data_IF_684212707580
#
_entry.id   IF_684212707580
#
_cell.length_a   1.000
_cell.length_b   1.000
_cell.length_c   1.000
_cell.angle_alpha   90.00
_cell.angle_beta   90.00
_cell.angle_gamma   90.00
#
_symmetry.space_group_name_H-M   'P 1'
#
loop_
_entity.id
_entity.type
_entity.pdbx_description
1 polymer ?
#
# COMPACT_ATOMS: atom_id res chain seq x y z
N UNK A 1 7.11 5.36 -5.13
CA UNK A 1 7.92 3.60 -5.07
C UNK A 1 7.06 3.36 -5.83
N UNK A 2 7.68 2.80 -7.07
CA UNK A 2 7.05 1.80 -8.43
C UNK A 2 6.76 0.56 -7.57
N UNK A 3 5.48 0.24 -7.96
CA UNK A 3 5.32 -1.12 -7.52
C UNK A 3 5.01 -2.53 -7.57
N UNK A 4 6.69 -2.20 -7.81
CA UNK A 4 7.57 -3.61 -8.45
C UNK A 4 8.73 -3.61 -7.67
N UNK A 5 9.57 -5.10 -8.45
CA UNK A 5 10.91 -5.05 -7.76
C UNK A 5 12.20 -4.49 -9.39
N UNK A 6 13.04 -4.91 -8.74
CA UNK A 6 14.26 -4.02 -9.98
C UNK A 6 14.28 -5.51 -11.19
N UNK A 7 13.78 -6.01 -10.94
CA UNK A 7 13.76 -7.24 -11.84
C UNK A 7 12.62 -7.68 -12.84
N UNK A 8 11.27 -7.08 -12.81
CA UNK A 8 10.66 -6.70 -13.08
C UNK A 8 9.44 -5.51 -13.01
N UNK A 9 8.30 -5.32 -13.85
CA UNK A 9 7.19 -4.71 -13.04
C UNK A 9 5.71 -5.12 -12.59
N UNK A 10 6.57 -6.45 -11.94
CA UNK A 10 5.22 -6.91 -11.40
C UNK A 10 5.03 -6.87 -10.35
N UNK A 11 3.87 -6.29 -9.74
CA UNK A 11 3.44 -6.22 -8.15
C UNK A 11 3.61 -6.98 -7.24
N UNK A 12 4.23 -6.30 -6.09
CA UNK A 12 4.57 -6.99 -5.17
C UNK A 12 3.42 -6.25 -3.75
N UNK A 13 3.15 -6.85 -2.74
CA UNK A 13 2.38 -6.49 -1.88
C UNK A 13 2.88 -7.40 -0.22
N UNK A 14 2.71 -6.63 0.85
CA UNK A 14 2.87 -6.95 1.99
C UNK A 14 1.41 -7.11 2.90
N UNK A 15 1.18 -7.64 3.66
CA UNK A 15 0.13 -7.50 5.10
C UNK A 15 0.65 -7.06 6.31
N UNK A 16 0.07 -6.00 6.80
CA UNK A 16 0.61 -5.42 8.20
C UNK A 16 -0.53 -5.22 8.66
N UNK A 17 -0.23 -4.79 10.50
CA UNK A 17 -1.11 -4.43 10.84
C UNK A 17 -2.76 -5.09 11.64
N UNK A 18 -2.28 -6.18 11.05
CA UNK A 18 -3.05 -7.23 11.69
C UNK A 18 -2.84 -8.58 12.44
N UNK A 19 -1.75 -8.47 13.23
CA UNK A 19 -0.99 -9.45 13.44
C UNK A 19 -0.53 -10.58 12.73
N UNK A 20 -0.95 -11.15 11.20
CA UNK A 20 -0.72 -11.59 10.39
C UNK A 20 -0.07 -10.97 9.08
N UNK A 21 1.37 -10.57 9.80
CA UNK A 21 1.97 -9.83 9.00
C UNK A 21 3.01 -10.63 7.69
N UNK A 22 3.02 -10.57 6.80
CA UNK A 22 4.37 -10.97 5.89
C UNK A 22 4.02 -10.82 4.24
N UNK A 23 4.71 -11.32 3.49
CA UNK A 23 4.60 -11.01 1.90
C UNK A 23 3.22 -11.87 1.57
N UNK A 24 1.58 -10.90 0.87
CA UNK A 24 1.21 -11.37 0.46
C UNK A 24 0.71 -12.65 -0.02
N UNK A 25 1.70 -12.85 -0.53
CA UNK A 25 1.68 -14.35 -1.63
C UNK A 25 1.40 -15.68 -0.57
N UNK A 26 1.90 -15.03 0.92
CA UNK A 26 1.82 -16.15 2.23
C UNK A 26 0.75 -16.26 3.02
N UNK A 27 0.49 -14.66 3.42
CA UNK A 27 -0.55 -14.05 4.45
C UNK A 27 -1.32 -13.91 4.26
N UNK A 28 -1.74 -14.10 2.16
CA UNK A 28 -3.20 -13.68 2.00
C UNK A 28 -3.47 -14.32 0.08
N UNK A 29 -3.16 -15.44 0.42
CA UNK A 29 -2.83 -16.25 -0.37
C UNK A 29 -3.61 -15.91 -1.69
N UNK A 30 -5.13 -15.67 -1.75
CA UNK A 30 -5.94 -15.39 -2.49
C UNK A 30 -6.11 -13.77 -3.03
N UNK A 31 -5.51 -12.80 -2.01
CA UNK A 31 -5.30 -11.58 -2.37
C UNK A 31 -4.24 -11.50 -3.87
N UNK A 32 -4.72 -10.13 -4.70
CA UNK A 32 -4.51 -10.32 -6.09
C UNK A 32 -3.91 -8.61 -6.18
N UNK A 33 -2.33 -8.46 -6.21
CA UNK A 33 -1.96 -7.20 -6.91
C UNK A 33 -1.75 -7.36 -8.37
N UNK A 34 -1.73 -6.15 -8.87
CA UNK A 34 -1.23 -6.51 -10.39
C UNK A 34 -1.19 -5.01 -11.16
N UNK A 35 -0.30 -4.48 -11.49
CA UNK A 35 0.47 -3.18 -12.33
C UNK A 35 1.06 -3.42 -13.65
N UNK A 36 0.43 -2.05 -14.03
CA UNK A 36 0.91 -1.86 -15.55
C UNK A 36 1.25 -0.42 -15.46
N UNK A 37 2.45 -0.17 -16.51
CA UNK A 37 3.13 1.13 -17.10
C UNK A 37 1.95 1.90 -17.83
N UNK A 38 2.45 3.13 -17.37
CA UNK A 38 1.42 3.82 -18.52
C UNK A 38 2.18 5.03 -19.16
N UNK A 39 2.14 5.73 -19.99
CA UNK A 39 3.02 6.80 -20.38
C UNK A 39 3.71 7.91 -19.46
N UNK A 40 3.27 7.91 -18.62
CA UNK A 40 3.08 9.47 -17.55
C UNK A 40 3.20 9.04 -15.91
N UNK A 41 3.33 7.05 -15.67
CA UNK A 41 3.32 6.21 -14.59
C UNK A 41 3.05 5.55 -14.17
N UNK A 42 1.99 4.93 -13.53
CA UNK A 42 1.21 3.34 -13.60
C UNK A 42 0.08 3.73 -12.86
N UNK A 43 -0.37 2.53 -13.59
CA UNK A 43 -1.68 1.59 -12.94
C UNK A 43 -1.40 0.51 -11.79
N UNK A 44 -2.27 0.97 -10.65
CA UNK A 44 -2.47 -0.40 -9.88
C UNK A 44 -3.69 -1.15 -9.37
N UNK A 45 -4.04 -2.07 -9.16
CA UNK A 45 -5.63 -3.01 -9.32
C UNK A 45 -4.78 -4.06 -8.17
N UNK A 46 -6.17 -3.85 -7.31
CA UNK A 46 -5.65 -4.84 -5.81
C UNK A 46 -7.20 -5.30 -5.42
N UNK A 47 -6.92 -6.34 -5.76
CA UNK A 47 -8.29 -7.34 -5.08
C UNK A 47 -8.03 -8.25 -4.01
N UNK A 48 -8.27 -7.40 -2.78
CA UNK A 48 -8.84 -8.25 -1.45
C UNK A 48 -10.15 -9.23 -1.02
N UNK A 49 -10.29 -9.89 -1.31
CA UNK A 49 -10.96 -11.41 -1.03
C UNK A 49 -11.37 -10.83 0.38
N UNK A 50 -12.57 -11.29 0.40
CA UNK A 50 -12.86 -10.98 2.10
C UNK A 50 -12.45 -12.07 3.17
N UNK A 51 -12.25 -13.63 2.90
CA UNK A 51 -11.60 -14.56 3.02
C UNK A 51 -10.29 -14.38 3.83
N UNK A 52 -9.76 -13.09 3.15
CA UNK A 52 -8.57 -12.44 3.27
C UNK A 52 -8.09 -11.31 4.92
N UNK A 53 -9.86 -11.33 5.27
CA UNK A 53 -9.78 -10.00 6.53
C UNK A 53 -10.17 -10.71 7.40
N UNK A 54 -9.81 -10.12 8.63
CA UNK A 54 -9.98 -10.21 9.95
C UNK A 54 -11.46 -9.52 9.79
N UNK A 55 -12.75 -10.78 10.62
CA UNK A 55 -13.74 -10.50 11.08
C UNK A 55 -14.29 -8.91 11.28
N UNK A 56 -13.42 -7.97 12.29
CA UNK A 56 -13.54 -7.14 12.53
C UNK A 56 -13.41 -5.73 11.69
N UNK A 57 -12.69 -5.89 10.40
CA UNK A 57 -12.50 -4.70 9.58
C UNK A 57 -13.62 -5.07 8.32
N UNK A 58 -14.20 -6.39 8.11
CA UNK A 58 -14.68 -6.68 6.64
C UNK A 58 -15.33 -5.53 6.07
N UNK A 59 -15.72 -5.08 4.74
CA UNK A 59 -15.91 -4.66 4.06
C UNK A 59 -17.53 -5.35 3.65
N UNK A 60 -18.83 -4.77 4.14
CA UNK A 60 -20.14 -5.15 4.12
C UNK A 60 -20.78 -6.16 4.98
N UNK A 61 -20.12 -6.18 5.89
CA UNK A 61 -20.44 -6.89 7.07
C UNK A 61 -21.11 -5.59 8.33
N UNK A 62 -20.82 -4.32 7.89
CA UNK A 62 -21.01 -2.78 8.45
C UNK A 62 -21.43 -2.47 7.32
N UNK A 63 -22.57 -1.29 7.31
CA UNK A 63 -22.55 -0.86 5.75
C UNK A 63 -21.72 0.43 5.71
N UNK A 64 -21.13 0.75 6.20
CA UNK A 64 -19.24 1.66 6.35
C UNK A 64 -18.20 0.81 7.22
N UNK A 65 -17.58 1.26 6.32
CA UNK A 65 -15.56 0.60 7.18
C UNK A 65 -14.79 1.80 6.68
N UNK A 66 -13.80 1.65 6.99
CA UNK A 66 -12.51 2.50 7.24
C UNK A 66 -11.53 2.52 6.25
N UNK A 67 -11.45 2.96 4.80
CA UNK A 67 -10.57 2.96 4.01
C UNK A 67 -9.82 4.38 4.03
N UNK A 68 -8.40 3.92 3.47
CA UNK A 68 -7.31 5.02 3.37
C UNK A 68 -6.67 4.38 1.57
N UNK A 69 -6.02 5.07 0.75
CA UNK A 69 -5.39 4.74 -0.26
C UNK A 69 -4.55 5.82 0.10
N UNK A 70 -3.18 5.30 0.15
CA UNK A 70 -2.25 5.87 0.64
C UNK A 70 -0.95 5.92 -0.41
N UNK A 71 -0.63 6.94 -1.38
CA UNK A 71 0.35 6.52 -2.03
C UNK A 71 1.83 7.39 -1.45
N UNK A 72 2.71 6.48 -1.74
CA UNK A 72 4.18 7.26 -1.36
C UNK A 72 4.65 7.29 -2.35
N UNK A 73 5.05 8.86 -2.65
CA UNK A 73 6.60 9.07 -3.33
C UNK A 73 7.93 8.89 -2.64
N UNK A 74 8.59 7.97 -3.51
CA UNK A 74 9.81 7.54 -2.63
C UNK A 74 10.68 8.00 -3.84
N UNK A 75 11.79 8.57 -3.83
CA UNK A 75 12.98 8.95 -4.82
C UNK A 75 14.29 8.05 -3.99
N UNK A 76 15.68 7.73 -4.67
CA UNK A 76 16.78 7.29 -4.20
C UNK A 76 17.10 8.36 -3.45
N UNK A 77 18.03 8.29 -2.21
CA UNK A 77 18.56 9.04 -1.62
C UNK A 77 20.10 9.19 -2.40
N UNK A 78 19.99 10.19 -2.66
CA UNK A 78 22.04 10.96 -2.64
C UNK A 78 22.71 11.17 -1.70
N UNK A 79 24.17 11.07 -2.42
CA UNK A 79 25.14 11.57 -1.36
C UNK A 79 24.96 12.93 -1.13
N UNK A 80 26.48 14.23 -0.73
CA UNK A 80 26.29 15.35 -0.82
C UNK A 80 26.53 15.70 -2.64
N UNK A 81 27.15 14.78 -3.41
CA UNK A 81 27.54 15.39 -4.45
C UNK A 81 26.55 14.77 -5.49
N UNK A 82 25.37 14.36 -4.77
CA UNK A 82 24.05 14.10 -6.06
C UNK A 82 24.50 12.64 -6.54
N UNK A 83 25.38 11.85 -5.97
CA UNK A 83 25.50 10.40 -6.57
C UNK A 83 24.39 9.39 -5.99
N UNK A 84 23.64 8.63 -6.60
CA UNK A 84 22.60 7.85 -5.83
C UNK A 84 22.97 7.29 -4.69
N UNK A 85 22.27 6.72 -3.42
CA UNK A 85 22.91 5.95 -2.38
C UNK A 85 22.48 4.16 -2.88
N UNK A 86 23.15 3.14 -2.58
CA UNK A 86 22.72 1.78 -2.48
C UNK A 86 21.12 1.65 -1.41
N UNK A 87 20.47 0.95 -2.28
CA UNK A 87 19.13 0.31 -1.58
C UNK A 87 19.62 -0.69 -0.50
N UNK A 88 19.02 0.08 1.03
CA UNK A 88 19.43 -0.68 2.09
C UNK A 88 18.23 -1.14 2.58
N UNK A 89 18.19 -2.49 3.49
CA UNK A 89 17.07 -3.02 3.99
C UNK A 89 16.70 -2.02 5.03
N UNK A 90 15.26 -1.44 4.98
CA UNK A 90 14.99 -0.30 6.34
C UNK A 90 15.10 0.66 6.26
N UNK A 91 15.56 1.14 4.64
CA UNK A 91 15.98 2.61 4.90
C UNK A 91 14.55 3.60 4.15
N UNK A 92 14.29 4.56 4.79
CA UNK A 92 12.85 5.20 4.53
C UNK A 92 13.33 6.04 2.71
N UNK A 93 12.63 5.75 1.98
CA UNK A 93 12.48 6.46 0.75
C UNK A 93 11.27 7.13 0.43
N UNK A 94 10.87 7.31 1.12
CA UNK A 94 9.26 8.45 0.94
C UNK A 94 10.14 9.79 1.56
N UNK A 95 9.77 10.54 0.26
CA UNK A 95 9.87 12.28 0.42
C UNK A 95 7.71 12.64 0.61
N UNK A 96 7.29 12.41 0.03
CA UNK A 96 6.19 12.73 0.41
C UNK A 96 5.37 11.70 0.38
N UNK A 97 4.10 11.53 0.98
CA UNK A 97 2.93 11.43 1.27
C UNK A 97 1.60 12.05 0.91
N UNK A 98 0.68 11.17 0.30
CA UNK A 98 -0.95 12.26 0.29
C UNK A 98 -1.62 10.84 0.58
N UNK A 99 -2.84 11.03 0.94
CA UNK A 99 -4.18 10.49 1.14
C UNK A 99 -5.75 10.76 0.84
N UNK A 100 -6.48 9.91 0.53
CA UNK A 100 -8.03 9.97 0.29
C UNK A 100 -8.18 10.96 1.69
N UNK A 101 -7.88 10.08 2.89
CA UNK A 101 -8.08 10.58 4.14
C UNK A 101 -6.54 11.06 4.73
N UNK A 102 -6.35 12.52 4.53
CA UNK A 102 -5.13 13.04 5.17
C UNK A 102 -5.23 13.58 6.46
N UNK A 103 -4.19 13.30 7.45
CA UNK A 103 -4.12 13.73 8.93
C UNK A 103 -2.84 13.43 9.37
N UNK A 104 -2.61 14.14 10.41
CA UNK A 104 -0.83 13.94 10.51
C UNK A 104 -0.92 12.65 11.32
N UNK A 105 -0.01 11.59 10.55
CA UNK A 105 0.37 10.00 10.89
C UNK A 105 -1.06 8.86 10.73
N UNK A 106 -1.63 9.53 9.83
CA UNK A 106 -3.25 8.88 9.19
C UNK A 106 -2.31 7.14 9.03
N UNK A 107 -1.25 7.12 8.30
CA UNK A 107 -0.82 5.39 7.90
C UNK A 107 -0.54 4.48 8.93
N UNK A 108 -0.38 5.37 10.42
CA UNK A 108 -0.52 4.07 11.67
C UNK A 108 -1.74 4.16 12.50
N UNK A 109 -2.78 5.45 12.26
CA UNK A 109 -4.21 5.80 13.05
C UNK A 109 -5.48 5.32 12.21
N UNK A 110 -6.27 3.77 12.36
CA UNK A 110 -7.18 3.66 11.80
C UNK A 110 -8.16 4.60 11.54
N UNK A 111 -8.27 5.09 13.26
CA UNK A 111 -9.93 5.96 13.48
C UNK A 111 -9.88 7.53 12.74
N UNK A 112 -8.16 7.85 12.00
CA UNK A 112 -8.71 8.80 11.16
C UNK A 112 -9.05 8.08 9.52
N UNK A 113 -8.92 7.18 9.04
CA UNK A 113 -9.12 6.60 7.99
C UNK A 113 -10.68 7.31 7.98
N UNK A 114 -10.75 7.22 6.46
CA UNK A 114 -12.00 8.07 5.93
C UNK A 114 -13.56 6.44 5.89
N UNK A 115 -14.42 6.93 5.86
CA UNK A 115 -15.58 6.09 5.79
C UNK A 115 -15.98 5.70 4.52
N UNK A 116 -15.64 4.47 4.31
CA UNK A 116 -16.30 3.97 2.71
C UNK A 116 -17.41 3.17 2.55
N UNK A 117 -18.68 3.15 1.52
CA UNK A 117 -19.66 2.32 2.04
C UNK A 117 -19.31 1.63 0.37
N UNK A 118 -19.73 0.68 0.49
CA UNK A 118 -20.73 -0.38 -0.35
C UNK A 118 -21.61 -0.02 -1.33
N UNK A 119 -21.68 0.39 -2.40
CA UNK A 119 -23.15 0.36 -3.04
C UNK A 119 -23.79 -0.83 -2.87
N UNK A 120 -25.41 -0.48 -2.82
CA UNK A 120 -26.26 -2.21 -2.64
C UNK A 120 -26.02 -2.82 -3.91
#
# INVERSE_FOLDING_TARGET
MIPCTTESFVARGFREADEDEGEIEITAPDARVASRRTATGYTLEVRMPRSEMDDGGMPGLQPNFGLNVLPYDAAPKTDADGNPLPLIPGQNYGQSRFGWSSWGAVQANPYLWGRAALAP
#
